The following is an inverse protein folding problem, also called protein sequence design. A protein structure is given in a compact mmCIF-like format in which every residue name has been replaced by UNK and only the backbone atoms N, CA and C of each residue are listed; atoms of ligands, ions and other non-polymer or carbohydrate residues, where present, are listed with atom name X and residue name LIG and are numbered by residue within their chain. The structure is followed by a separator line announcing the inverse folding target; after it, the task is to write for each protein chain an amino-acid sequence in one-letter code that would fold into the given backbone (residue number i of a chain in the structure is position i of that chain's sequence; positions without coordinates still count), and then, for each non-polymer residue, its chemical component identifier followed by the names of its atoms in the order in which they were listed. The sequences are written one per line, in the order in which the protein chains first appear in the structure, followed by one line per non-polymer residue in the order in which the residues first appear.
data_IF_867234523025
#
_entry.id   IF_867234523025
#
_cell.length_a   1.000
_cell.length_b   1.000
_cell.length_c   1.000
_cell.angle_alpha   90.00
_cell.angle_beta   90.00
_cell.angle_gamma   90.00
#
_symmetry.space_group_name_H-M   'P 1'
#
loop_
_entity.id
_entity.type
_entity.pdbx_description
1 polymer ?
#
# COMPACT_ATOMS: atom_id res chain seq x y z
N UNK A 1 -2.25 13.16 -8.12
CA UNK A 1 -1.32 11.72 -8.16
C UNK A 1 -0.02 12.08 -8.85
N UNK A 2 -0.02 12.51 -10.14
CA UNK A 2 1.10 12.89 -10.84
C UNK A 2 2.77 13.25 -10.35
N UNK A 3 2.35 14.71 -9.44
CA UNK A 3 3.18 15.14 -9.20
C UNK A 3 3.87 14.04 -7.86
N UNK A 4 3.16 13.52 -7.13
CA UNK A 4 3.46 12.39 -6.36
C UNK A 4 4.51 10.95 -6.79
N UNK A 5 4.01 10.76 -8.00
CA UNK A 5 4.61 10.15 -8.95
C UNK A 5 6.06 10.42 -9.27
N UNK A 6 5.96 11.06 -9.94
CA UNK A 6 7.02 11.81 -9.96
C UNK A 6 7.92 12.66 -8.80
N UNK A 7 7.64 12.77 -7.73
CA UNK A 7 8.59 12.85 -6.84
C UNK A 7 9.13 11.51 -6.44
N UNK A 8 8.42 10.75 -6.17
CA UNK A 8 8.72 9.21 -5.75
C UNK A 8 9.75 8.21 -6.90
N UNK A 9 9.22 8.68 -8.30
CA UNK A 9 10.46 8.30 -9.44
C UNK A 9 11.80 9.11 -8.95
N UNK A 10 11.85 10.44 -8.61
CA UNK A 10 13.15 11.40 -8.37
C UNK A 10 13.98 10.96 -6.93
N UNK A 11 13.20 10.33 -5.96
CA UNK A 11 13.58 9.99 -5.15
C UNK A 11 14.06 8.47 -5.36
N UNK A 12 13.78 7.25 -5.72
CA UNK A 12 14.15 6.23 -6.31
C UNK A 12 15.13 5.91 -7.52
N UNK A 13 14.53 6.33 -8.44
CA UNK A 13 15.65 6.30 -9.88
C UNK A 13 16.98 7.47 -9.92
N UNK A 14 16.63 8.51 -8.94
CA UNK A 14 17.51 9.86 -9.54
C UNK A 14 18.43 9.73 -8.01
N UNK A 15 18.03 9.64 -6.72
CA UNK A 15 18.88 9.56 -5.92
C UNK A 15 18.61 10.85 -5.14
N UNK A 16 17.66 11.76 -5.43
CA UNK A 16 17.09 13.07 -4.92
C UNK A 16 16.77 12.76 -3.38
N UNK A 17 17.06 14.38 -2.44
CA UNK A 17 16.24 14.80 -1.55
C UNK A 17 15.12 14.66 -1.71
N UNK A 18 14.07 14.86 -0.29
CA UNK A 18 12.63 15.22 -0.35
C UNK A 18 12.62 16.45 -1.25
N UNK A 19 13.69 17.41 -0.66
CA UNK A 19 14.20 18.90 -1.20
C UNK A 19 13.88 19.01 -2.27
N UNK A 20 14.81 18.39 -3.00
CA UNK A 20 14.70 18.78 -4.28
C UNK A 20 13.63 17.93 -5.29
N UNK A 21 13.42 16.91 -4.71
CA UNK A 21 12.29 16.30 -5.48
C UNK A 21 11.08 17.16 -5.57
N UNK A 22 10.74 18.07 -4.39
CA UNK A 22 9.40 19.18 -4.08
C UNK A 22 9.95 19.83 -4.60
N UNK A 23 11.03 20.65 -4.87
CA UNK A 23 11.01 22.02 -4.82
C UNK A 23 10.38 22.52 -6.33
N UNK A 24 10.16 22.11 -7.54
CA UNK A 24 9.18 21.64 -8.77
C UNK A 24 7.70 22.51 -8.32
N UNK A 25 7.13 22.04 -7.42
CA UNK A 25 5.75 22.21 -6.79
C UNK A 25 5.80 23.23 -6.06
N UNK A 26 7.16 24.13 -5.38
CA UNK A 26 6.81 24.89 -4.41
C UNK A 26 5.95 26.44 -4.73
N UNK A 27 4.77 27.03 -4.49
CA UNK A 27 4.23 28.02 -5.54
C UNK A 27 3.72 27.75 -6.71
N UNK A 28 3.36 26.30 -6.71
CA UNK A 28 2.45 26.02 -8.06
C UNK A 28 0.88 26.87 -8.32
N UNK A 29 0.54 27.06 -9.10
CA UNK A 29 -0.68 27.34 -9.48
C UNK A 29 -1.55 26.68 -10.66
N UNK A 30 -2.87 26.03 -10.16
CA UNK A 30 -3.52 26.07 -8.98
C UNK A 30 -2.38 25.03 -8.24
N UNK A 31 -3.08 25.23 -6.72
CA UNK A 31 -2.03 24.46 -5.85
C UNK A 31 -2.22 23.29 -5.96
N UNK A 32 -1.75 22.13 -5.66
CA UNK A 32 -1.51 20.81 -5.40
C UNK A 32 -2.97 20.52 -4.56
N UNK A 33 -3.42 19.52 -4.96
CA UNK A 33 -4.73 18.99 -3.99
C UNK A 33 -4.38 18.06 -2.97
N UNK A 34 -4.59 17.89 -1.93
CA UNK A 34 -4.14 17.03 -0.62
C UNK A 34 -5.10 15.65 -1.22
N UNK A 35 -4.51 14.40 -0.56
CA UNK A 35 -5.05 13.60 -0.38
C UNK A 35 -6.18 13.18 0.53
N UNK A 36 -7.21 12.38 0.58
CA UNK A 36 -8.20 12.27 1.02
C UNK A 36 -8.18 11.53 2.22
N UNK A 37 -9.04 10.42 3.08
CA UNK A 37 -9.26 9.14 3.01
C UNK A 37 -10.36 8.42 3.28
N UNK A 38 -10.60 7.28 3.03
CA UNK A 38 -11.39 6.68 2.34
C UNK A 38 -13.26 6.69 2.73
N UNK A 39 -13.16 7.32 3.70
CA UNK A 39 -14.46 7.44 4.96
C UNK A 39 -15.51 7.66 3.99
N UNK A 40 -16.93 7.76 3.98
CA UNK A 40 -17.93 8.50 3.65
C UNK A 40 -17.95 9.48 4.61
N UNK A 41 -17.58 10.52 4.67
CA UNK A 41 -17.60 11.16 5.85
C UNK A 41 -16.36 12.91 5.01
N UNK A 42 -16.72 13.59 5.63
CA UNK A 42 -15.94 14.90 5.42
C UNK A 42 -14.71 14.71 5.83
N UNK A 43 -13.96 15.06 5.34
CA UNK A 43 -11.99 14.70 5.42
C UNK A 43 -11.41 15.49 6.65
N UNK A 44 -11.26 14.82 7.79
CA UNK A 44 -10.38 15.93 8.49
C UNK A 44 -9.38 15.77 8.98
N UNK A 45 -8.21 15.84 7.86
CA UNK A 45 -6.79 15.10 7.98
C UNK A 45 -6.53 14.70 6.97
N UNK A 46 -6.19 15.56 5.53
CA UNK A 46 -5.84 15.71 4.43
C UNK A 46 -4.22 15.59 4.85
N UNK A 47 -4.11 14.49 3.80
CA UNK A 47 -2.28 14.51 3.36
C UNK A 47 -1.77 15.72 2.55
N UNK A 48 -0.85 16.01 2.52
CA UNK A 48 0.01 16.56 1.32
C UNK A 48 1.04 15.93 0.34
N UNK A 49 0.88 16.19 -1.04
CA UNK A 49 1.79 15.70 -1.39
C UNK A 49 3.45 15.40 -0.51
N UNK A 50 3.69 16.71 -0.33
CA UNK A 50 5.02 16.83 0.39
C UNK A 50 5.20 15.55 1.77
N UNK A 51 3.21 15.64 2.78
CA UNK A 51 3.20 14.36 3.37
C UNK A 51 4.01 12.87 3.10
N UNK A 52 3.35 12.57 1.84
CA UNK A 52 3.76 11.44 1.25
C UNK A 52 5.03 11.30 0.56
N UNK A 53 5.62 12.21 -0.44
CA UNK A 53 6.80 12.02 -0.40
C UNK A 53 7.48 12.21 0.78
N UNK A 54 7.64 12.86 1.78
CA UNK A 54 8.52 12.18 2.71
C UNK A 54 8.01 10.87 3.75
N UNK A 55 6.68 10.56 3.55
CA UNK A 55 6.58 9.14 3.69
C UNK A 55 7.42 8.27 2.77
N UNK A 56 7.76 8.35 1.86
CA UNK A 56 7.85 7.48 0.90
C UNK A 56 9.71 7.21 1.09
N UNK A 57 10.52 8.45 1.34
CA UNK A 57 11.90 8.46 1.83
C UNK A 57 12.15 7.69 3.11
N UNK A 58 11.08 8.06 3.97
CA UNK A 58 11.33 7.12 4.99
C UNK A 58 11.25 5.76 4.84
N UNK A 59 10.49 5.35 4.40
CA UNK A 59 10.18 4.17 3.59
C UNK A 59 11.46 3.61 3.31
N UNK A 60 11.88 4.21 2.41
CA UNK A 60 13.30 3.96 2.01
C UNK A 60 14.25 3.82 2.55
N UNK A 61 14.66 4.79 3.53
CA UNK A 61 15.72 5.05 4.76
C UNK A 61 15.66 3.42 5.39
N UNK A 62 14.33 3.07 5.91
CA UNK A 62 14.15 2.03 7.04
C UNK A 62 13.71 0.95 5.85
N UNK A 63 14.16 0.79 4.81
CA UNK A 63 13.74 -0.19 3.98
C UNK A 63 12.85 -1.22 3.96
N UNK A 64 11.63 -0.44 4.05
CA UNK A 64 10.18 -1.06 4.01
C UNK A 64 10.05 -0.81 2.46
N UNK A 65 10.35 -0.10 1.62
CA UNK A 65 10.34 -0.69 0.30
C UNK A 65 11.81 -0.91 -0.46
N UNK A 66 11.94 -1.91 -1.08
CA UNK A 66 13.08 -1.99 -1.98
C UNK A 66 13.00 -2.07 -3.39
N UNK A 67 12.68 -0.85 -4.17
CA UNK A 67 12.62 -1.06 -5.44
C UNK A 67 13.63 -1.99 -6.53
N UNK A 68 14.54 -2.57 -5.85
CA UNK A 68 15.65 -3.53 -7.00
C UNK A 68 15.01 -4.95 -6.37
N UNK A 69 13.88 -5.35 -5.41
CA UNK A 69 13.47 -6.68 -4.33
C UNK A 69 12.12 -6.60 -5.23
N UNK A 70 11.36 -5.43 -5.47
CA UNK A 70 10.02 -5.50 -5.67
C UNK A 70 9.90 -5.88 -6.93
N UNK A 71 8.91 -6.83 -6.52
CA UNK A 71 8.12 -7.86 -7.93
C UNK A 71 6.96 -7.23 -8.30
N UNK A 72 6.48 -6.35 -9.35
CA UNK A 72 5.07 -5.76 -9.47
C UNK A 72 4.37 -6.95 -9.93
N UNK A 73 4.67 -7.80 -10.60
CA UNK A 73 3.61 -9.59 -10.96
C UNK A 73 3.03 -10.34 -9.40
N UNK A 74 4.37 -10.11 -8.41
CA UNK A 74 3.76 -11.19 -7.16
C UNK A 74 3.00 -9.91 -6.41
N UNK A 75 3.08 -8.52 -5.93
CA UNK A 75 2.06 -7.76 -5.61
C UNK A 75 0.71 -7.69 -6.21
N UNK A 76 0.76 -7.56 -7.34
CA UNK A 76 -0.86 -7.41 -8.04
C UNK A 76 -1.31 -8.74 -7.99
N UNK A 77 -0.85 -9.76 -7.99
CA UNK A 77 -1.20 -11.27 -7.89
C UNK A 77 -2.11 -11.23 -6.41
N UNK A 78 -0.90 -11.01 -5.27
CA UNK A 78 -1.93 -11.18 -4.07
C UNK A 78 -2.84 -10.03 -3.74
N UNK A 79 -2.57 -8.91 -4.38
CA UNK A 79 -3.78 -7.74 -4.94
C UNK A 79 -5.12 -8.17 -4.70
N UNK A 80 -5.30 -9.16 -5.96
CA UNK A 80 -6.26 -9.53 -6.08
C UNK A 80 -7.37 -10.09 -5.26
N UNK A 81 -8.62 -9.99 -4.72
CA UNK A 81 -9.76 -10.52 -4.29
C UNK A 81 -9.76 -12.50 -4.22
N UNK A 82 -9.58 -12.22 -5.47
CA UNK A 82 -9.12 -14.20 -5.73
C UNK A 82 -8.11 -14.62 -4.82
N UNK A 83 -7.19 -13.83 -4.53
CA UNK A 83 -5.97 -14.30 -4.05
C UNK A 83 -5.62 -14.20 -2.71
N UNK A 84 -6.18 -13.29 -2.18
CA UNK A 84 -6.91 -12.68 -0.87
C UNK A 84 -6.60 -11.70 -0.41
N UNK A 85 -6.44 -10.39 -1.19
CA UNK A 85 -6.26 -9.10 -0.98
C UNK A 85 -5.34 -8.83 -0.03
N UNK A 86 -4.06 -9.14 -0.30
CA UNK A 86 -2.98 -9.66 0.94
C UNK A 86 -2.19 -8.47 0.25
N UNK A 87 -1.58 -7.19 1.37
CA UNK A 87 -0.06 -6.46 0.86
C UNK A 87 0.71 -6.60 2.18
N UNK A 88 1.71 -6.66 1.27
CA UNK A 88 3.67 -6.67 2.60
C UNK A 88 3.15 -5.14 2.53
N UNK A 89 2.98 -4.78 4.03
CA UNK A 89 3.51 -3.34 4.36
C UNK A 89 4.98 -3.32 4.80
N UNK A 90 5.28 -3.90 5.73
CA UNK A 90 6.55 -4.13 5.85
C UNK A 90 7.00 -6.19 5.80
N UNK A 91 8.29 -5.46 4.41
CA UNK A 91 8.70 -7.14 4.13
C UNK A 91 9.55 -8.16 5.71
N UNK A 92 8.77 -9.04 5.31
CA UNK A 92 9.51 -9.88 6.66
C UNK A 92 8.85 -9.51 7.96
N UNK A 93 7.74 -8.65 7.69
CA UNK A 93 7.75 -8.18 9.38
C UNK A 93 5.44 -7.85 9.63
N UNK A 94 5.19 -7.29 8.07
CA UNK A 94 4.02 -6.93 8.20
C UNK A 94 3.33 -7.56 7.36
N UNK A 95 1.89 -7.83 7.31
CA UNK A 95 1.22 -8.25 6.25
C UNK A 95 -0.67 -7.38 6.45
N UNK A 96 -0.85 -6.84 5.22
CA UNK A 96 -2.42 -6.71 5.80
C UNK A 96 -3.15 -7.65 4.70
N UNK A 97 -4.17 -7.80 5.32
CA UNK A 97 -5.16 -8.75 4.39
C UNK A 97 -6.51 -8.59 4.86
N UNK A 98 -7.47 -8.72 4.06
CA UNK A 98 -9.05 -8.60 4.47
C UNK A 98 -9.54 -9.93 4.98
N UNK A 99 -10.15 -9.87 6.20
CA UNK A 99 -10.69 -10.92 7.41
C UNK A 99 -11.60 -11.73 6.58
N UNK A 100 -11.22 -13.09 6.74
CA UNK A 100 -12.12 -14.65 6.04
C UNK A 100 -13.01 -14.49 6.42
N UNK A 101 -13.79 -15.31 5.99
CA UNK A 101 -15.16 -15.24 6.43
C UNK A 101 -14.91 -17.09 6.71
N UNK A 102 -15.96 -17.36 7.41
CA UNK A 102 -16.11 -19.05 8.16
C UNK A 102 -16.76 -19.41 7.02
N UNK A 103 -17.55 -19.02 6.11
CA UNK A 103 -17.37 -19.76 4.71
C UNK A 103 -17.67 -18.86 3.58
N UNK A 104 -17.39 -19.26 2.46
CA UNK A 104 -17.02 -18.92 1.32
C UNK A 104 -18.30 -18.13 0.92
N UNK A 105 -18.57 -17.07 0.49
CA UNK A 105 -19.54 -16.44 0.04
C UNK A 105 -19.24 -15.46 -1.04
N UNK A 106 -20.34 -15.84 -2.63
CA UNK A 106 -20.20 -14.81 -3.67
C UNK A 106 -20.01 -13.75 -3.45
N UNK A 107 -19.22 -12.99 -3.71
CA UNK A 107 -19.38 -11.42 -3.88
C UNK A 107 -19.60 -10.65 -4.88
N UNK A 108 -19.39 -11.30 -6.54
CA UNK A 108 -19.43 -11.57 -7.67
C UNK A 108 -19.66 -12.35 -8.34
N UNK A 109 -20.38 -12.20 -9.68
CA UNK A 109 -20.25 -13.81 -10.37
C UNK A 109 -19.13 -14.43 -10.71
N UNK A 110 -19.04 -15.23 -10.06
CA UNK A 110 -17.89 -16.24 -9.84
C UNK A 110 -16.47 -16.10 -9.32
N UNK A 111 -17.07 -15.16 -8.07
CA UNK A 111 -15.98 -14.75 -7.48
C UNK A 111 -15.96 -14.35 -6.11
N UNK A 112 -15.30 -15.68 -5.03
CA UNK A 112 -16.03 -15.88 -3.77
C UNK A 112 -14.62 -15.17 -2.65
N UNK A 113 -14.88 -14.68 -1.73
CA UNK A 113 -14.26 -14.63 -0.20
C UNK A 113 -14.14 -16.08 -0.26
N UNK A 114 -12.47 -15.52 0.80
CA UNK A 114 -11.76 -16.52 1.29
C UNK A 114 -12.18 -16.97 2.70
N UNK A 115 -11.93 -18.58 2.98
CA UNK A 115 -11.78 -19.06 4.34
C UNK A 115 -10.45 -18.90 4.89
N UNK A 116 -10.62 -19.23 6.39
CA UNK A 116 -9.54 -18.99 6.91
C UNK A 116 -8.47 -20.04 6.68
N UNK A 117 -8.91 -21.48 6.06
CA UNK A 117 -8.30 -22.29 5.49
C UNK A 117 -7.26 -22.05 3.95
N UNK A 118 -7.98 -20.99 2.79
CA UNK A 118 -7.32 -20.76 1.86
C UNK A 118 -6.29 -19.91 2.25
N UNK A 119 -6.45 -18.83 3.16
CA UNK A 119 -5.41 -18.27 3.48
C UNK A 119 -4.52 -18.94 4.19
N UNK A 120 -4.01 -19.82 4.92
CA UNK A 120 -3.26 -20.60 4.87
C UNK A 120 -1.80 -20.91 4.04
N UNK A 121 -2.41 -21.93 3.26
CA UNK A 121 -0.63 -21.47 1.99
C UNK A 121 -0.32 -20.57 2.04
N UNK A 122 -1.12 -19.54 1.70
CA UNK A 122 -0.45 -17.84 1.31
C UNK A 122 0.51 -17.23 2.67
N UNK A 123 0.03 -17.75 3.91
CA UNK A 123 0.48 -17.31 4.95
C UNK A 123 1.62 -18.24 5.14
N UNK A 124 2.16 -19.24 4.90
CA UNK A 124 2.64 -20.36 4.99
C UNK A 124 3.82 -20.19 3.83
N UNK A 125 3.58 -19.11 2.94
CA UNK A 125 4.49 -18.90 1.51
C UNK A 125 5.53 -17.86 2.26
N UNK A 126 4.51 -16.68 2.80
CA UNK A 126 4.80 -15.20 3.26
C UNK A 126 5.64 -15.29 4.97
N UNK A 127 5.89 -16.73 5.22
CA UNK A 127 6.41 -16.70 6.48
C UNK A 127 5.28 -16.23 7.65
N UNK A 128 4.41 -16.13 7.79
CA UNK A 128 3.39 -15.49 8.59
C UNK A 128 3.09 -16.63 9.75
N UNK A 129 3.80 -16.46 11.13
CA UNK A 129 3.92 -16.94 11.88
C UNK A 129 2.40 -16.80 13.08
N UNK A 130 2.16 -15.70 12.96
CA UNK A 130 0.94 -15.14 14.25
C UNK A 130 0.00 -13.95 13.76
N UNK A 131 -1.53 -13.95 13.61
CA UNK A 131 -2.19 -13.67 12.91
C UNK A 131 -3.09 -12.67 14.24
N UNK A 132 -3.69 -11.41 13.80
CA UNK A 132 -4.19 -10.72 14.68
C UNK A 132 -5.35 -10.19 14.27
N UNK A 133 -6.40 -10.53 14.67
CA UNK A 133 -7.85 -10.02 14.71
C UNK A 133 -8.76 -8.65 15.18
N UNK A 134 -8.80 -7.99 14.30
CA UNK A 134 -9.36 -6.91 14.71
C UNK A 134 -10.94 -6.29 14.74
N UNK A 135 -11.65 -7.27 14.09
CA UNK A 135 -12.95 -7.65 13.44
C UNK A 135 -13.69 -8.94 14.72
N UNK A 136 -15.16 -8.91 14.82
CA UNK A 136 -15.58 -9.84 15.61
C UNK A 136 -15.99 -10.86 15.17
#
# INVERSE_FOLDING_TARGET
NSAFLICCFSLIALNRSVQEAYAPFIGVQPPLISFRDAAFSVCSFPLTVLDCVKGMARALANKHFDPLKFDPEVYLYYDDIKHGDVSVIIPEKFVAFSGPLAKASEIEPGVFTMTPEDYVPVFKKLGVTAVVRFNK
#
